data_IF_032113033478
#
_entry.id   IF_032113033478
#
_cell.length_a   1.000
_cell.length_b   1.000
_cell.length_c   1.000
_cell.angle_alpha   90.00
_cell.angle_beta   90.00
_cell.angle_gamma   90.00
#
_symmetry.space_group_name_H-M   'P 1'
#
loop_
_entity.id
_entity.type
_entity.pdbx_description
1 polymer ?
#
# COMPACT_ATOMS: atom_id res chain seq x y z
N UNK A 1 -15.99 0.07 -10.08
CA UNK A 1 -15.32 0.89 -8.90
C UNK A 1 -15.81 0.21 -7.73
N UNK A 2 -15.07 -0.74 -7.23
CA UNK A 2 -15.47 -1.33 -5.53
C UNK A 2 -14.31 -0.93 -4.85
N UNK A 3 -13.89 -0.02 -4.77
CA UNK A 3 -12.81 0.51 -3.98
C UNK A 3 -13.82 1.14 -2.50
N UNK A 4 -13.08 0.88 -1.56
CA UNK A 4 -13.74 1.05 -0.02
C UNK A 4 -12.29 1.88 0.50
N UNK A 5 -13.08 2.40 1.64
CA UNK A 5 -12.07 3.05 2.57
C UNK A 5 -12.30 3.16 3.86
N UNK A 6 -11.18 2.89 5.17
CA UNK A 6 -11.55 3.06 6.42
C UNK A 6 -12.09 4.55 6.52
N UNK A 7 -12.49 4.71 7.20
CA UNK A 7 -12.99 6.73 8.11
C UNK A 7 -12.95 6.28 9.53
N UNK A 8 -11.98 6.99 10.08
CA UNK A 8 -12.06 7.02 11.39
C UNK A 8 -12.59 8.59 12.10
N UNK A 9 -13.20 8.47 13.27
CA UNK A 9 -13.72 10.07 13.76
C UNK A 9 -12.35 9.72 14.93
N UNK A 10 -12.33 10.26 16.16
CA UNK A 10 -11.33 10.21 17.20
C UNK A 10 -10.66 9.41 17.42
N UNK A 11 -10.98 8.51 18.40
CA UNK A 11 -10.68 7.54 18.80
C UNK A 11 -11.61 6.08 18.12
N UNK A 12 -11.69 5.88 17.72
CA UNK A 12 -12.05 4.54 16.89
C UNK A 12 -11.89 3.57 16.14
N UNK A 13 -12.64 2.19 15.81
CA UNK A 13 -12.12 1.55 14.63
C UNK A 13 -13.08 1.94 13.68
N UNK A 14 -12.45 1.69 12.27
CA UNK A 14 -12.53 1.64 10.81
C UNK A 14 -13.71 1.10 10.37
N UNK A 15 -14.44 2.37 10.33
CA UNK A 15 -15.93 2.46 9.37
C UNK A 15 -15.43 2.25 8.22
N UNK A 16 -16.18 1.22 7.37
CA UNK A 16 -16.31 1.19 6.18
C UNK A 16 -16.96 2.31 4.79
N UNK A 17 -16.48 2.63 4.37
CA UNK A 17 -16.81 4.02 3.15
C UNK A 17 -16.68 3.36 1.84
N UNK A 18 -17.81 3.48 0.70
CA UNK A 18 -17.44 3.22 -0.84
C UNK A 18 -18.12 4.36 -1.43
N UNK A 19 -16.95 4.44 -2.53
CA UNK A 19 -17.39 5.47 -4.04
C UNK A 19 -18.66 5.42 -4.02
N UNK A 20 -19.18 6.41 -3.99
CA UNK A 20 -20.46 6.33 -4.71
C UNK A 20 -20.58 7.42 -5.78
N UNK A 21 -19.65 8.18 -6.08
CA UNK A 21 -19.77 9.55 -7.25
C UNK A 21 -17.97 9.31 -7.57
N UNK A 22 -17.59 9.24 -8.49
CA UNK A 22 -16.61 9.90 -8.83
C UNK A 22 -16.10 11.36 -9.57
N UNK A 23 -15.43 12.20 -8.81
CA UNK A 23 -15.37 13.69 -9.32
C UNK A 23 -14.44 13.55 -10.15
N UNK A 24 -14.24 15.00 -10.96
CA UNK A 24 -13.30 15.73 -11.90
C UNK A 24 -12.45 14.68 -12.37
N UNK A 25 -13.10 13.90 -13.24
CA UNK A 25 -12.52 12.74 -14.05
C UNK A 25 -11.68 11.66 -13.18
N UNK A 26 -12.25 11.48 -11.95
CA UNK A 26 -11.53 10.63 -11.06
C UNK A 26 -10.38 10.71 -10.30
N UNK A 27 -10.24 12.07 -10.65
CA UNK A 27 -9.19 12.89 -9.52
C UNK A 27 -9.69 13.08 -7.92
N UNK A 28 -10.95 12.82 -8.12
CA UNK A 28 -11.77 13.36 -6.58
C UNK A 28 -12.91 11.92 -6.76
N UNK A 29 -13.17 11.32 -5.23
CA UNK A 29 -14.40 10.80 -5.09
C UNK A 29 -15.42 11.51 -3.97
N UNK A 30 -16.68 11.13 -3.89
CA UNK A 30 -17.76 11.41 -2.68
C UNK A 30 -17.83 9.81 -2.42
N UNK A 31 -17.58 9.55 -1.07
CA UNK A 31 -17.59 8.71 -0.34
C UNK A 31 -18.83 8.58 0.61
N UNK A 32 -19.18 7.12 0.88
CA UNK A 32 -20.77 7.11 1.28
C UNK A 32 -20.63 6.05 2.47
N UNK A 33 -20.55 6.12 3.71
CA UNK A 33 -20.86 5.28 4.85
C UNK A 33 -21.46 5.42 5.82
N UNK A 34 -21.36 5.03 7.27
CA UNK A 34 -21.77 5.41 8.63
C UNK A 34 -20.53 5.38 9.37
N UNK A 35 -20.26 6.55 10.39
CA UNK A 35 -19.68 6.83 11.17
C UNK A 35 -19.97 7.66 12.79
N UNK A 36 -18.99 7.60 13.48
CA UNK A 36 -19.71 8.38 14.69
C UNK A 36 -19.42 9.94 14.29
N UNK A 37 -20.39 10.79 14.23
CA UNK A 37 -19.77 12.29 14.25
C UNK A 37 -18.79 12.86 15.10
N UNK A 38 -18.01 13.86 14.15
CA UNK A 38 -16.66 14.50 14.86
C UNK A 38 -16.45 15.70 13.97
N UNK A 39 -15.61 16.46 14.86
CA UNK A 39 -15.12 17.04 13.94
C UNK A 39 -14.07 17.13 12.81
N UNK A 40 -13.21 16.12 13.36
CA UNK A 40 -12.34 15.80 12.34
C UNK A 40 -12.76 14.54 11.89
N UNK A 41 -12.49 14.02 10.61
CA UNK A 41 -12.58 12.52 10.01
C UNK A 41 -11.29 12.29 9.45
N UNK A 42 -10.39 11.18 9.88
CA UNK A 42 -8.87 10.49 9.08
C UNK A 42 -9.85 9.32 8.24
N UNK A 43 -8.88 9.04 7.34
CA UNK A 43 -9.26 8.02 6.18
C UNK A 43 -8.12 7.54 5.91
N UNK A 44 -7.92 6.52 5.58
CA UNK A 44 -7.13 5.54 5.25
C UNK A 44 -7.63 4.53 3.55
N UNK A 45 -6.85 4.32 2.67
CA UNK A 45 -7.32 3.52 1.89
C UNK A 45 -6.02 2.48 1.58
N UNK A 46 -6.36 1.28 1.32
CA UNK A 46 -7.92 0.84 1.16
C UNK A 46 -8.43 -0.08 2.33
N UNK A 47 -9.50 0.13 2.41
CA UNK A 47 -10.12 -0.40 3.42
C UNK A 47 -9.73 -1.77 4.47
N UNK A 48 -9.58 -0.87 5.37
CA UNK A 48 -8.63 -2.60 6.82
C UNK A 48 -9.76 -2.63 7.78
N UNK A 49 -10.42 -3.80 7.63
CA UNK A 49 -11.46 -3.76 8.94
C UNK A 49 -11.08 -3.85 10.14
N UNK A 50 -10.17 -4.29 10.42
CA UNK A 50 -9.64 -4.07 12.35
C UNK A 50 -8.31 -2.95 12.45
N UNK A 51 -8.14 -2.06 11.14
CA UNK A 51 -7.54 -0.85 11.62
C UNK A 51 -8.45 -0.12 12.67
N UNK A 52 -7.34 0.76 13.28
CA UNK A 52 -8.24 1.54 14.50
C UNK A 52 -7.40 2.95 14.73
N UNK A 53 -7.78 4.04 15.06
CA UNK A 53 -6.86 4.77 15.27
C UNK A 53 -7.26 5.27 16.71
N UNK A 54 -5.93 5.52 17.65
CA UNK A 54 -5.99 6.14 19.05
C UNK A 54 -4.49 7.35 18.66
N UNK A 55 -4.91 8.53 19.49
CA UNK A 55 -3.96 9.37 20.04
C UNK A 55 -3.17 9.80 18.44
N UNK A 56 -3.98 10.05 17.63
CA UNK A 56 -3.70 10.57 15.88
C UNK A 56 -2.83 9.68 15.25
N UNK A 57 -2.59 8.18 15.62
CA UNK A 57 -2.45 7.80 14.75
C UNK A 57 -3.25 6.10 14.58
N UNK A 58 -2.97 5.82 12.93
CA UNK A 58 -3.69 4.83 12.47
C UNK A 58 -2.75 3.38 12.97
N UNK A 59 -3.58 2.48 13.28
CA UNK A 59 -2.64 1.24 13.28
C UNK A 59 -3.52 0.00 12.36
N UNK A 60 -2.94 -0.36 11.70
CA UNK A 60 -3.19 -0.88 10.49
C UNK A 60 -2.61 -2.61 10.15
N UNK A 61 -3.05 -3.63 9.95
CA UNK A 61 -2.36 -5.16 9.79
C UNK A 61 -2.61 -4.82 8.38
N UNK A 62 -1.07 -5.04 7.84
CA UNK A 62 -0.14 -5.90 6.72
C UNK A 62 -0.61 -4.15 5.67
N UNK A 63 -0.80 -3.44 6.12
CA UNK A 63 -0.83 -1.62 5.45
C UNK A 63 -0.03 -2.07 4.08
N UNK A 64 1.52 -2.75 4.38
CA UNK A 64 2.36 -2.98 3.19
C UNK A 64 2.47 -4.17 2.78
N UNK A 65 1.72 -5.24 2.44
CA UNK A 65 1.76 -6.59 2.15
C UNK A 65 3.10 -7.20 1.72
N UNK A 66 3.62 -7.93 2.28
CA UNK A 66 5.00 -8.56 2.07
C UNK A 66 4.82 -9.49 0.64
N UNK A 67 3.73 -9.94 0.43
CA UNK A 67 3.07 -10.34 -0.91
C UNK A 67 2.58 -9.50 -2.00
N UNK A 68 2.86 -9.63 -2.66
CA UNK A 68 1.76 -8.71 -4.21
C UNK A 68 2.13 -9.20 -5.28
N UNK A 69 0.92 -8.65 -6.01
CA UNK A 69 0.81 -9.23 -7.27
C UNK A 69 1.67 -9.19 -8.26
N UNK A 70 2.73 -10.08 -8.97
CA UNK A 70 3.50 -9.54 -9.99
C UNK A 70 2.05 -9.28 -11.45
N UNK A 71 2.22 -8.16 -11.60
CA UNK A 71 1.35 -7.51 -12.79
C UNK A 71 2.50 -6.85 -13.71
N UNK A 72 2.35 -7.07 -14.80
CA UNK A 72 3.10 -6.03 -15.66
C UNK A 72 2.68 -4.26 -16.40
N UNK A 73 3.58 -3.75 -16.55
CA UNK A 73 3.60 -2.65 -16.38
C UNK A 73 2.70 -1.60 -15.35
N UNK A 74 2.43 -2.13 -14.47
CA UNK A 74 1.34 -1.86 -13.33
C UNK A 74 1.59 -2.51 -12.01
N UNK A 75 0.73 -2.14 -10.81
CA UNK A 75 1.04 -2.89 -9.29
C UNK A 75 -0.80 -2.81 -9.55
N UNK A 76 -1.24 -3.40 -8.15
CA UNK A 76 -2.80 -3.51 -7.81
C UNK A 76 -2.65 -2.35 -6.74
N UNK A 77 -3.73 -1.59 -7.87
CA UNK A 77 -3.73 -0.20 -6.45
C UNK A 77 -4.10 -0.21 -5.31
N UNK A 78 -4.88 -1.04 -4.73
CA UNK A 78 -5.36 -1.78 -3.44
C UNK A 78 -3.87 -2.03 -2.69
N UNK A 79 -2.43 -1.97 -3.19
CA UNK A 79 -1.41 -2.45 -2.37
C UNK A 79 -0.41 -1.31 -1.75
N UNK A 80 -0.74 -0.22 -2.52
CA UNK A 80 -0.91 1.52 -2.55
C UNK A 80 -1.51 2.55 -1.68
N UNK A 81 -0.97 2.14 0.10
CA UNK A 81 -2.22 2.98 0.78
C UNK A 81 -1.80 4.29 0.67
N UNK A 82 -3.05 5.15 1.11
CA UNK A 82 -3.04 6.53 1.12
C UNK A 82 -3.69 6.78 2.35
N UNK A 83 -3.71 8.22 2.79
CA UNK A 83 -4.53 8.29 4.04
C UNK A 83 -4.59 9.96 3.79
N UNK A 84 -5.64 10.75 4.40
CA UNK A 84 -6.34 12.00 4.04
C UNK A 84 -6.83 12.37 5.83
N UNK A 85 -7.18 13.79 5.60
CA UNK A 85 -8.35 14.12 6.86
C UNK A 85 -9.01 15.47 6.68
N UNK A 86 -10.14 15.22 7.49
CA UNK A 86 -10.54 16.30 7.57
C UNK A 86 -10.39 17.64 8.13
N UNK A 87 -10.57 18.95 8.10
CA UNK A 87 -10.07 19.76 8.91
C UNK A 87 -11.17 20.56 9.50
N UNK A 88 -11.59 20.57 10.91
CA UNK A 88 -13.25 21.23 11.08
C UNK A 88 -14.44 20.52 10.67
N UNK A 89 -15.07 21.62 10.30
CA UNK A 89 -16.80 21.39 9.28
C UNK A 89 -16.10 21.46 8.12
N UNK A 90 -15.08 21.33 7.34
CA UNK A 90 -14.69 20.97 6.02
C UNK A 90 -14.91 19.40 5.83
N UNK A 91 -15.72 18.72 4.52
CA UNK A 91 -15.75 17.22 4.01
C UNK A 91 -15.02 17.10 2.97
N UNK A 92 -13.66 17.67 2.76
CA UNK A 92 -13.11 17.53 1.63
C UNK A 92 -11.70 17.29 2.37
N UNK A 93 -11.71 15.79 2.00
CA UNK A 93 -9.73 15.31 2.63
C UNK A 93 -8.78 14.82 1.54
N UNK A 94 -7.64 15.66 1.21
CA UNK A 94 -6.55 15.24 0.28
C UNK A 94 -6.24 14.18 0.54
N UNK A 95 -6.18 13.09 -0.15
CA UNK A 95 -5.20 12.14 0.23
C UNK A 95 -4.03 12.41 -1.00
N UNK A 96 -2.97 11.42 0.28
CA UNK A 96 -1.71 11.18 0.06
C UNK A 96 -1.08 9.74 0.13
N UNK A 97 -0.41 9.35 -0.72
CA UNK A 97 -0.03 8.43 -0.77
C UNK A 97 1.43 8.07 -0.04
N UNK A 98 1.43 6.76 1.18
CA UNK A 98 2.28 7.32 1.68
C UNK A 98 3.20 5.71 1.72
N UNK A 99 3.28 5.03 0.59
CA UNK A 99 4.09 3.90 0.34
C UNK A 99 4.66 4.76 -0.79
N UNK A 100 6.70 4.00 -1.25
CA UNK A 100 7.03 4.21 -2.24
C UNK A 100 6.89 2.88 -3.20
N UNK A 101 7.22 3.51 -4.23
CA UNK A 101 7.22 2.56 -5.38
C UNK A 101 9.23 2.51 -6.47
N UNK A 102 9.18 0.94 -6.01
CA UNK A 102 10.01 0.45 -6.53
C UNK A 102 9.78 0.04 -8.09
N UNK A 103 10.58 0.70 -8.93
CA UNK A 103 10.30 0.27 -10.44
C UNK A 103 11.36 -0.68 -10.87
N UNK A 104 11.10 -1.85 -11.32
CA UNK A 104 11.93 -2.56 -12.02
C UNK A 104 11.98 -3.10 -13.32
N UNK A 105 13.21 -2.92 -14.20
CA UNK A 105 12.96 -3.30 -15.47
C UNK A 105 13.51 -4.39 -15.99
N UNK A 106 13.14 -5.85 -16.46
CA UNK A 106 13.89 -6.88 -16.88
C UNK A 106 13.70 -7.16 -18.18
N UNK A 107 14.55 -8.18 -18.49
CA UNK A 107 14.72 -8.84 -19.95
C UNK A 107 14.92 -10.37 -19.88
N UNK A 108 15.22 -11.16 -20.57
CA UNK A 108 15.62 -12.59 -19.83
C UNK A 108 14.94 -13.27 -21.28
N UNK A 109 14.95 -14.63 -20.91
CA UNK A 109 14.53 -16.17 -21.15
C UNK A 109 14.02 -16.83 -21.11
N UNK A 110 13.58 -16.88 -19.83
CA UNK A 110 12.55 -17.33 -18.76
C UNK A 110 11.27 -16.97 -18.82
N UNK A 111 10.46 -17.70 -18.21
CA UNK A 111 9.40 -17.53 -17.80
C UNK A 111 9.03 -17.38 -16.35
N UNK A 112 8.93 -15.68 -16.04
CA UNK A 112 9.13 -15.30 -14.65
C UNK A 112 7.53 -16.29 -14.08
N UNK A 113 8.06 -16.35 -12.71
CA UNK A 113 6.73 -16.35 -11.58
C UNK A 113 7.11 -15.58 -10.57
N UNK A 114 7.80 -15.07 -9.79
CA UNK A 114 8.27 -14.62 -8.76
C UNK A 114 10.02 -13.55 -8.89
N UNK A 115 8.97 -12.20 -8.52
CA UNK A 115 10.78 -11.08 -8.12
C UNK A 115 10.45 -10.80 -6.88
N UNK A 116 11.72 -11.05 -5.97
CA UNK A 116 11.39 -10.60 -4.48
C UNK A 116 12.49 -9.63 -4.31
N UNK A 117 12.42 -8.77 -3.94
CA UNK A 117 13.49 -7.54 -3.59
C UNK A 117 13.19 -7.53 -1.70
N UNK A 118 14.66 -8.02 -1.28
CA UNK A 118 15.17 -8.03 0.05
C UNK A 118 16.24 -6.84 0.72
N UNK A 119 16.01 -5.98 1.76
CA UNK A 119 16.39 -5.28 2.01
C UNK A 119 17.99 -6.30 2.43
N UNK A 120 19.29 -5.92 2.28
CA UNK A 120 20.43 -6.60 3.01
C UNK A 120 20.58 -6.23 4.39
N UNK A 121 19.82 -6.18 4.94
CA UNK A 121 19.34 -5.67 6.44
C UNK A 121 17.94 -6.03 6.85
N UNK A 122 18.19 -7.10 7.71
CA UNK A 122 16.65 -7.39 8.40
C UNK A 122 15.90 -6.32 9.11
N UNK A 123 16.75 -5.12 9.58
CA UNK A 123 16.20 -4.14 10.31
C UNK A 123 15.46 -2.90 9.67
N UNK A 124 15.66 -3.42 8.69
CA UNK A 124 15.27 -2.32 6.85
C UNK A 124 13.95 -2.92 6.76
N UNK A 125 12.88 -2.95 7.73
CA UNK A 125 11.61 -3.49 7.37
C UNK A 125 11.30 -2.50 6.33
N UNK A 126 10.30 -2.68 5.39
CA UNK A 126 9.97 -2.49 4.40
C UNK A 126 8.46 -3.01 3.52
N UNK A 127 7.54 -4.32 4.54
CA UNK A 127 6.41 -4.14 4.34
C UNK A 127 5.74 -5.21 5.56
N UNK A 128 4.81 -4.93 6.10
CA UNK A 128 3.73 -5.53 7.10
C UNK A 128 2.92 -4.80 7.58
N UNK A 129 2.76 -5.30 9.38
CA UNK A 129 2.12 -4.19 10.24
C UNK A 129 2.47 -2.83 10.25
N UNK A 130 1.83 -2.17 10.25
CA UNK A 130 2.13 -0.37 11.00
C UNK A 130 1.37 0.11 11.70
N UNK A 131 2.12 1.44 11.77
CA UNK A 131 1.45 2.62 12.68
C UNK A 131 1.49 3.52 11.64
N UNK A 132 0.61 4.75 11.32
CA UNK A 132 0.80 5.54 10.55
C UNK A 132 0.35 7.27 11.25
N UNK A 133 0.84 8.07 10.64
CA UNK A 133 0.32 9.52 11.52
C UNK A 133 -0.42 9.93 10.80
N UNK A 134 -1.56 10.58 10.95
CA UNK A 134 -2.94 10.08 10.41
C UNK A 134 -3.07 11.72 10.12
N UNK A 135 -2.00 12.78 10.16
CA UNK A 135 -1.84 13.90 9.74
C UNK A 135 -0.94 13.86 8.81
N UNK A 136 0.08 13.83 9.37
CA UNK A 136 1.42 13.75 8.72
C UNK A 136 1.83 12.83 7.00
N UNK A 137 1.04 11.64 7.43
CA UNK A 137 1.10 10.36 6.70
C UNK A 137 2.13 9.46 6.88
N UNK A 138 3.15 9.60 7.94
CA UNK A 138 4.51 9.02 8.13
C UNK A 138 3.90 7.46 8.49
N UNK A 139 4.75 6.71 7.91
CA UNK A 139 4.57 5.00 7.96
C UNK A 139 5.72 4.95 8.61
N UNK A 140 5.49 3.90 9.94
CA UNK A 140 6.60 2.97 10.49
C UNK A 140 6.02 1.70 10.82
N UNK A 141 6.80 0.48 9.86
CA UNK A 141 6.65 -0.45 9.88
C UNK A 141 6.76 -1.19 11.56
N UNK A 142 5.96 -2.18 11.98
CA UNK A 142 6.19 -2.71 13.63
C UNK A 142 7.12 -3.67 12.87
N UNK A 143 8.06 -4.01 14.07
CA UNK A 143 9.41 -4.68 14.45
C UNK A 143 8.94 -5.53 14.21
N UNK A 144 7.77 -6.37 14.87
CA UNK A 144 7.77 -7.88 15.33
C UNK A 144 6.92 -8.80 14.18
N UNK A 145 5.58 -7.80 13.30
CA UNK A 145 5.20 -7.88 12.66
C UNK A 145 5.79 -7.20 10.83
N UNK A 146 6.65 -7.12 10.64
CA UNK A 146 7.36 -6.04 9.85
C UNK A 146 8.30 -7.31 9.23
N UNK A 147 8.24 -6.88 7.52
CA UNK A 147 9.51 -7.75 6.73
C UNK A 147 10.36 -6.74 5.88
N UNK A 148 11.71 -7.25 6.13
CA UNK A 148 12.96 -6.71 5.32
C UNK A 148 12.79 -7.05 3.29
N UNK A 149 11.28 -7.87 3.16
CA UNK A 149 11.39 -8.08 1.78
C UNK A 149 9.65 -7.86 1.41
N UNK A 150 9.70 -7.69 -0.05
CA UNK A 150 8.31 -8.00 -0.79
C UNK A 150 9.00 -8.83 -1.62
N UNK A 151 7.70 -9.61 -2.07
CA UNK A 151 7.40 -10.34 -3.39
C UNK A 151 6.54 -10.33 -3.99
N UNK A 152 7.05 -10.20 -5.30
CA UNK A 152 5.57 -10.57 -6.71
C UNK A 152 5.67 -11.51 -6.73
N UNK A 153 4.18 -12.08 -7.20
CA UNK A 153 4.28 -13.38 -6.98
C UNK A 153 2.58 -13.29 -8.23
N UNK A 154 3.11 -14.08 -9.84
CA UNK A 154 2.31 -14.17 -10.86
C UNK A 154 1.46 -14.90 -10.41
N UNK A 155 0.41 -14.95 -11.24
CA UNK A 155 -0.95 -15.81 -11.16
C UNK A 155 -0.78 -16.61 -12.22
N UNK A 156 -0.10 -16.59 -13.34
CA UNK A 156 0.52 -17.20 -14.27
C UNK A 156 1.65 -16.72 -14.57
N UNK A 157 2.84 -17.30 -15.65
CA UNK A 157 4.42 -17.23 -15.53
C UNK A 157 4.46 -16.05 -17.05
N UNK A 158 4.67 -15.07 -16.56
CA UNK A 158 5.32 -14.09 -17.94
C UNK A 158 6.58 -14.29 -18.08
N UNK A 159 6.21 -14.92 -19.89
CA UNK A 159 7.74 -14.99 -20.52
C UNK A 159 8.82 -13.85 -20.40
N UNK A 160 9.63 -13.73 -20.22
CA UNK A 160 10.64 -12.48 -20.44
C UNK A 160 11.51 -12.96 -21.75
N UNK A 161 11.72 -11.35 -22.86
CA UNK A 161 12.02 -11.40 -24.19
C UNK A 161 12.67 -10.76 -23.75
N UNK A 162 13.73 -10.19 -25.36
CA UNK A 162 14.89 -9.32 -24.74
C UNK A 162 14.24 -7.81 -24.91
N UNK A 163 12.39 -7.91 -25.33
CA UNK A 163 12.15 -6.41 -25.11
C UNK A 163 11.59 -6.04 -23.20
N UNK A 164 12.23 -5.09 -22.99
CA UNK A 164 12.24 -4.93 -21.49
C UNK A 164 10.98 -5.43 -21.04
N UNK A 165 10.29 -6.13 -19.76
CA UNK A 165 8.99 -5.54 -19.37
C UNK A 165 9.25 -5.03 -17.76
N UNK A 166 8.01 -4.35 -17.33
CA UNK A 166 8.47 -3.24 -16.41
C UNK A 166 7.48 -3.77 -14.69
N UNK A 167 8.25 -4.04 -13.80
CA UNK A 167 6.67 -4.56 -12.77
C UNK A 167 7.12 -3.29 -11.70
N UNK A 168 6.51 -3.04 -10.41
CA UNK A 168 6.68 -2.25 -9.51
C UNK A 168 6.37 -2.65 -8.15
N UNK A 169 6.83 -2.60 -6.88
CA UNK A 169 7.23 -3.07 -5.57
C UNK A 169 6.45 -1.64 -5.32
N UNK A 170 5.06 -2.56 -4.38
CA UNK A 170 4.87 -1.31 -2.97
C UNK A 170 5.99 -1.48 -1.99
N UNK A 171 6.16 -0.74 -1.48
CA UNK A 171 6.82 -0.35 -0.09
C UNK A 171 7.09 0.07 0.80
N UNK A 172 7.05 0.17 2.07
CA UNK A 172 7.19 1.43 2.83
C UNK A 172 8.49 2.57 3.38
N UNK A 173 8.38 3.36 2.91
CA UNK A 173 9.21 4.21 3.32
C UNK A 173 10.57 4.47 3.46
N UNK A 174 11.52 3.71 2.67
CA UNK A 174 12.87 3.43 4.22
C UNK A 174 14.55 3.21 3.04
N UNK A 175 15.78 4.19 3.90
CA UNK A 175 16.38 3.98 3.28
C UNK A 175 17.54 2.58 3.43
N UNK A 176 18.08 1.98 2.47
CA UNK A 176 18.27 1.13 2.04
C UNK A 176 19.85 1.41 2.30
N UNK A 177 20.34 1.40 3.57
CA UNK A 177 21.85 1.53 3.87
C UNK A 177 22.75 0.59 3.71
N UNK A 178 22.22 -0.84 3.75
CA UNK A 178 23.17 -2.26 3.69
C UNK A 178 23.06 -2.54 1.90
N UNK A 179 22.24 -1.65 0.78
CA UNK A 179 22.30 -2.11 -0.33
C UNK A 179 20.82 -3.01 0.15
N UNK A 180 19.89 -3.42 -1.26
CA UNK A 180 19.17 -4.72 -1.53
C UNK A 180 19.66 -5.56 -2.75
N UNK A 181 19.11 -6.81 -2.19
CA UNK A 181 18.79 -7.80 -3.28
C UNK A 181 17.68 -8.03 -4.35
N UNK A 182 17.68 -8.37 -5.11
CA UNK A 182 16.62 -8.74 -6.31
C UNK A 182 16.94 -10.42 -6.69
N UNK A 183 15.91 -10.85 -6.63
CA UNK A 183 15.89 -12.48 -7.11
C UNK A 183 15.08 -12.71 -7.33
N UNK A 184 15.03 -13.46 -8.92
CA UNK A 184 14.27 -13.74 -9.66
C UNK A 184 13.83 -15.47 -10.13
N UNK A 185 12.87 -15.90 -9.85
CA UNK A 185 12.30 -17.35 -10.29
C UNK A 185 11.43 -17.13 -11.55
N UNK A 186 11.69 -18.02 -12.02
CA UNK A 186 11.24 -18.83 -13.12
C UNK A 186 10.52 -20.19 -13.13
N UNK A 187 9.51 -20.12 -14.19
CA UNK A 187 9.26 -21.59 -13.54
C UNK A 187 10.17 -22.69 -15.10
N UNK A 188 10.92 -23.30 -14.19
CA UNK A 188 11.40 -24.76 -15.22
C UNK A 188 10.54 -24.94 -16.04
N UNK A 189 10.78 -25.48 -17.21
CA UNK A 189 9.82 -26.12 -18.18
C UNK A 189 10.65 -27.61 -17.74
#
# INVERSE_FOLDING_TARGET
ANDSFSVFSSMSFSSEFTIKELLDEGHGAKLEGMTIPADTYYILYPYIMDAMIAEGKIHARNIVPATQPLVENTFDHKQNPAVGHTEGAETVAPMKNIAGLVKVRVTGKIDLRRITLMSNSDNELIAGTGTIDAKTGELTIDESEGSASVTLTASKSIPLTDTPKTFYFVVAPRTFASGFTLTFIGSKE
#
